data_IF_818303469685
#
_entry.id   IF_818303469685
#
_cell.length_a   1.000
_cell.length_b   1.000
_cell.length_c   1.000
_cell.angle_alpha   90.00
_cell.angle_beta   90.00
_cell.angle_gamma   90.00
#
_symmetry.space_group_name_H-M   'P 1'
#
loop_
_entity.id
_entity.type
_entity.pdbx_description
1 polymer ?
#
# COMPACT_ATOMS: atom_id res chain seq x y z
N UNK A 1 5.76 13.14 -12.79
CA UNK A 1 5.46 13.88 -11.61
C UNK A 1 4.54 12.97 -10.46
N UNK A 2 5.06 12.95 -9.22
CA UNK A 2 4.36 12.73 -8.34
C UNK A 2 3.26 12.46 -7.82
N UNK A 3 2.26 11.75 -8.31
CA UNK A 3 0.96 11.91 -7.58
C UNK A 3 0.89 11.69 -6.36
N UNK A 4 0.31 12.80 -5.91
CA UNK A 4 0.02 12.56 -4.14
C UNK A 4 -1.50 11.63 -3.83
N UNK A 5 -1.10 10.80 -3.45
CA UNK A 5 -2.68 9.96 -2.41
C UNK A 5 -2.80 10.61 -1.33
N UNK A 6 -3.81 10.78 -0.34
CA UNK A 6 -3.70 11.22 0.31
C UNK A 6 -5.42 10.54 1.08
N UNK A 7 -4.67 9.81 2.31
CA UNK A 7 -5.51 8.84 3.25
C UNK A 7 -7.00 9.61 3.80
N UNK A 8 -6.40 10.68 4.14
CA UNK A 8 -7.66 11.34 5.08
C UNK A 8 -9.01 11.56 4.50
N UNK A 9 -9.01 11.13 3.20
CA UNK A 9 -9.89 11.34 2.07
C UNK A 9 -10.97 10.23 1.80
N UNK A 10 -10.41 9.04 2.57
CA UNK A 10 -11.26 7.93 2.72
C UNK A 10 -11.41 7.10 3.88
N UNK A 11 -11.93 8.31 4.91
CA UNK A 11 -11.83 7.56 6.60
C UNK A 11 -13.70 7.43 6.62
N UNK A 12 -13.91 6.35 6.55
CA UNK A 12 -15.66 6.26 6.84
C UNK A 12 -16.66 7.22 7.47
N UNK A 13 -16.31 8.31 7.79
CA UNK A 13 -17.00 9.34 8.63
C UNK A 13 -17.59 10.63 7.52
N UNK A 14 -18.25 10.08 6.36
CA UNK A 14 -19.52 10.87 5.41
C UNK A 14 -20.66 11.33 5.92
N UNK A 15 -20.65 10.55 6.88
CA UNK A 15 -22.01 11.22 8.17
C UNK A 15 -21.80 12.15 9.59
N UNK A 16 -20.81 12.44 9.29
CA UNK A 16 -20.20 13.72 10.98
C UNK A 16 -19.65 14.71 10.10
N UNK A 17 -19.81 15.29 9.43
CA UNK A 17 -19.55 16.42 8.74
C UNK A 17 -20.02 18.02 9.74
N UNK A 18 -19.87 17.73 10.77
CA UNK A 18 -20.42 19.11 11.66
C UNK A 18 -18.80 19.42 12.95
N UNK A 19 -18.35 17.92 13.20
CA UNK A 19 -17.54 18.26 14.28
C UNK A 19 -16.17 16.84 13.66
N UNK A 20 -14.68 17.82 14.45
CA UNK A 20 -13.85 16.68 14.26
C UNK A 20 -12.72 17.73 12.70
N UNK A 21 -12.35 18.53 13.39
CA UNK A 21 -11.42 19.27 12.97
C UNK A 21 -10.16 19.06 14.41
N UNK A 22 -10.55 18.14 15.51
CA UNK A 22 -9.58 18.33 16.04
C UNK A 22 -8.52 16.78 16.17
N UNK A 23 -7.45 17.15 16.43
CA UNK A 23 -6.18 16.38 15.98
C UNK A 23 -6.40 15.40 17.10
N UNK A 24 -6.24 14.01 16.37
CA UNK A 24 -6.19 12.71 17.50
C UNK A 24 -5.21 12.69 18.54
N UNK A 25 -5.58 12.65 19.74
CA UNK A 25 -4.41 13.09 20.71
C UNK A 25 -4.07 11.79 21.72
N UNK A 26 -4.56 10.45 20.74
CA UNK A 26 -4.36 9.38 21.74
C UNK A 26 -3.80 8.48 20.71
N UNK A 27 -3.16 7.29 21.57
CA UNK A 27 -3.05 6.11 20.51
C UNK A 27 -3.80 5.43 19.57
N UNK A 28 -3.41 5.57 18.03
CA UNK A 28 -4.12 5.11 16.89
C UNK A 28 -4.23 3.61 17.14
N UNK A 29 -5.21 3.66 16.92
CA UNK A 29 -5.37 1.76 16.73
C UNK A 29 -5.55 1.10 14.98
N UNK A 30 -4.77 0.21 14.73
CA UNK A 30 -4.63 0.06 12.98
C UNK A 30 -6.39 -0.35 12.45
N UNK A 31 -7.34 -1.23 13.35
CA UNK A 31 -8.49 -1.23 12.80
C UNK A 31 -8.82 -0.10 12.73
N UNK A 32 -8.82 0.97 13.03
CA UNK A 32 -9.28 2.22 12.70
C UNK A 32 -9.23 2.86 11.49
N UNK A 33 -8.17 2.54 10.68
CA UNK A 33 -7.17 2.59 9.47
C UNK A 33 -7.27 1.75 8.55
N UNK A 34 -7.86 0.41 9.12
CA UNK A 34 -8.01 -0.37 7.96
C UNK A 34 -8.62 -0.56 6.96
N UNK A 35 -9.93 0.46 6.83
CA UNK A 35 -11.21 0.37 5.88
C UNK A 35 -10.47 1.52 4.89
N UNK A 36 -9.94 2.90 5.82
CA UNK A 36 -9.54 3.89 4.70
C UNK A 36 -8.13 2.91 3.82
N UNK A 37 -7.07 2.61 4.40
CA UNK A 37 -6.20 1.34 3.69
C UNK A 37 -6.65 0.72 2.53
N UNK A 38 -8.04 0.22 2.83
CA UNK A 38 -8.68 -0.74 2.03
C UNK A 38 -9.14 0.05 0.81
N UNK A 39 -9.77 0.62 1.08
CA UNK A 39 -10.25 1.60 0.11
C UNK A 39 -9.54 2.72 -1.27
N UNK A 40 -8.37 2.92 -0.34
CA UNK A 40 -7.38 3.59 -0.72
C UNK A 40 -6.28 3.03 -1.90
N UNK A 41 -5.96 1.38 -1.24
CA UNK A 41 -5.73 0.22 -2.20
C UNK A 41 -6.40 0.32 -3.58
N UNK A 42 -7.98 -0.13 -3.07
CA UNK A 42 -8.86 -0.44 -4.72
C UNK A 42 -8.65 0.97 -5.65
N UNK A 43 -8.91 2.02 -4.82
CA UNK A 43 -9.59 2.62 -5.88
C UNK A 43 -8.32 3.34 -6.40
N UNK A 44 -7.39 4.10 -6.40
CA UNK A 44 -5.95 3.81 -6.74
C UNK A 44 -5.36 3.08 -6.98
N UNK A 45 -5.43 2.08 -7.16
CA UNK A 45 -5.02 0.53 -7.68
C UNK A 45 -4.07 0.57 -8.89
N UNK A 46 -5.05 1.71 -10.30
CA UNK A 46 -4.20 1.34 -11.18
C UNK A 46 -2.91 2.45 -10.94
N UNK A 47 -3.19 3.62 -10.50
CA UNK A 47 -2.27 4.53 -10.39
C UNK A 47 -0.48 3.65 -9.86
N UNK A 48 -1.41 3.03 -8.46
CA UNK A 48 -0.16 2.23 -7.84
C UNK A 48 0.59 1.24 -8.79
N UNK A 49 -0.02 0.55 -9.38
CA UNK A 49 0.57 -0.47 -10.22
C UNK A 49 1.20 0.14 -11.80
N UNK A 50 0.77 1.25 -11.86
CA UNK A 50 1.56 1.99 -13.16
C UNK A 50 3.14 2.37 -12.72
N UNK A 51 3.15 3.14 -11.96
CA UNK A 51 3.98 3.44 -10.90
C UNK A 51 5.08 2.72 -10.44
N UNK A 52 4.77 1.39 -9.76
CA UNK A 52 5.38 0.06 -9.63
C UNK A 52 5.91 -0.61 -11.02
N UNK A 53 5.25 -0.22 -11.93
CA UNK A 53 5.71 -0.95 -13.26
C UNK A 53 6.85 0.46 -13.95
N UNK A 54 6.59 1.08 -14.02
CA UNK A 54 7.65 2.09 -14.00
C UNK A 54 8.84 2.43 -13.23
N UNK A 55 8.86 1.71 -11.75
CA UNK A 55 10.09 1.96 -10.99
C UNK A 55 10.92 0.75 -11.53
N UNK A 56 10.07 -0.50 -11.35
CA UNK A 56 11.11 -1.87 -11.99
C UNK A 56 10.96 -2.14 -13.66
N UNK A 57 10.78 -0.86 -13.82
CA UNK A 57 11.13 -0.88 -15.46
C UNK A 57 12.45 -0.86 -16.19
N UNK A 58 13.36 -0.26 -15.30
CA UNK A 58 15.12 -0.03 -15.39
C UNK A 58 15.39 -1.86 -15.03
N UNK A 59 14.80 -2.89 -14.16
CA UNK A 59 15.63 -3.76 -13.87
C UNK A 59 14.79 -4.82 -14.23
N UNK A 60 13.71 -5.24 -14.61
CA UNK A 60 12.95 -5.51 -15.92
C UNK A 60 13.60 -5.64 -16.90
N UNK A 61 14.21 -4.60 -17.55
CA UNK A 61 14.95 -4.88 -19.08
C UNK A 61 16.65 -5.30 -18.34
N UNK A 62 16.93 -4.72 -17.84
CA UNK A 62 18.13 -5.30 -17.20
C UNK A 62 17.80 -7.19 -17.63
N UNK A 63 17.12 -7.66 -16.22
CA UNK A 63 16.61 -8.66 -16.70
C UNK A 63 16.43 -9.42 -17.66
N UNK A 64 15.78 -8.87 -19.12
CA UNK A 64 15.44 -9.52 -19.86
C UNK A 64 17.06 -9.48 -21.11
N UNK A 65 17.51 -8.46 -20.69
CA UNK A 65 18.84 -8.40 -21.58
C UNK A 65 20.14 -9.79 -20.91
N UNK A 66 19.70 -9.74 -19.21
CA UNK A 66 20.89 -10.80 -18.85
C UNK A 66 20.29 -12.42 -18.96
N UNK A 67 18.90 -12.54 -19.56
CA UNK A 67 18.57 -13.83 -19.70
C UNK A 67 18.23 -14.17 -21.09
N UNK A 68 18.27 -13.39 -22.00
CA UNK A 68 17.98 -13.30 -23.60
C UNK A 68 16.64 -13.56 -23.69
N UNK A 69 15.85 -13.07 -22.93
CA UNK A 69 14.09 -13.42 -23.39
C UNK A 69 13.71 -12.23 -23.90
N UNK A 70 12.62 -12.44 -24.90
CA UNK A 70 12.53 -11.22 -26.08
C UNK A 70 11.09 -10.65 -25.21
N UNK A 71 10.82 -9.35 -25.38
CA UNK A 71 9.98 -8.78 -24.48
C UNK A 71 8.68 -9.18 -24.71
N UNK A 72 8.26 -10.19 -26.29
CA UNK A 72 7.11 -9.91 -26.62
C UNK A 72 6.70 -11.68 -26.30
N UNK A 73 7.70 -12.34 -25.40
CA UNK A 73 7.28 -13.91 -24.58
C UNK A 73 7.54 -13.40 -23.20
N UNK A 74 7.90 -12.17 -22.36
CA UNK A 74 8.07 -11.86 -21.24
C UNK A 74 7.51 -10.83 -20.88
N UNK A 75 6.43 -10.27 -20.10
CA UNK A 75 5.81 -9.06 -19.95
C UNK A 75 6.28 -8.64 -18.80
N UNK A 76 6.10 -6.97 -18.07
CA UNK A 76 6.54 -6.91 -17.22
C UNK A 76 5.72 -7.11 -15.54
N UNK A 77 4.07 -7.73 -16.52
CA UNK A 77 3.52 -7.95 -15.36
C UNK A 77 4.21 -9.07 -14.74
N UNK A 78 4.25 -10.26 -15.67
CA UNK A 78 4.80 -11.56 -15.55
C UNK A 78 5.92 -11.40 -14.80
N UNK A 79 7.17 -10.49 -14.91
CA UNK A 79 7.95 -10.05 -14.35
C UNK A 79 7.53 -9.87 -12.45
N UNK A 80 6.55 -9.25 -12.56
CA UNK A 80 6.21 -8.52 -11.50
C UNK A 80 5.89 -9.38 -10.39
N UNK A 81 4.79 -10.23 -10.59
CA UNK A 81 4.39 -11.35 -10.57
C UNK A 81 5.30 -12.77 -9.66
N UNK A 82 6.62 -12.58 -10.51
CA UNK A 82 7.13 -13.99 -10.32
C UNK A 82 8.95 -13.40 -9.45
N UNK A 83 8.81 -12.15 -9.25
CA UNK A 83 9.60 -11.70 -8.56
C UNK A 83 9.71 -10.60 -7.13
N UNK A 84 8.28 -10.12 -7.31
CA UNK A 84 7.86 -9.36 -6.43
C UNK A 84 7.15 -10.69 -5.33
N UNK A 85 7.78 -10.72 -4.05
CA UNK A 85 7.16 -11.60 -3.28
C UNK A 85 5.99 -10.50 -2.25
N UNK A 86 4.84 -10.58 -2.78
CA UNK A 86 3.23 -9.64 -1.96
C UNK A 86 2.93 -10.57 -0.62
N UNK A 87 3.76 -12.07 -0.08
CA UNK A 87 3.15 -12.08 1.20
C UNK A 87 4.51 -12.03 2.14
N UNK A 88 5.40 -11.37 2.08
CA UNK A 88 6.30 -10.58 2.56
C UNK A 88 6.24 -8.96 2.88
N UNK A 89 6.80 -8.25 3.72
CA UNK A 89 7.00 -6.30 3.81
C UNK A 89 8.32 -6.52 2.57
N UNK A 90 7.90 -5.67 1.81
CA UNK A 90 9.13 -5.23 0.78
C UNK A 90 8.87 -3.92 0.86
N UNK A 91 10.42 -3.52 0.85
CA UNK A 91 10.50 -2.30 0.28
C UNK A 91 10.82 -1.96 -1.19
N UNK A 92 9.24 -1.42 -2.06
CA UNK A 92 9.02 -0.95 -3.10
C UNK A 92 9.25 0.59 -3.28
N UNK A 93 10.34 0.73 -3.68
CA UNK A 93 10.46 2.40 -4.18
C UNK A 93 9.12 2.80 -5.30
N UNK A 94 7.65 2.63 -5.08
CA UNK A 94 6.97 2.84 -5.45
C UNK A 94 6.48 4.51 -6.43
N UNK A 95 7.57 5.69 -5.94
CA UNK A 95 7.61 6.73 -6.33
C UNK A 95 6.18 7.41 -6.21
N UNK A 96 5.37 6.56 -5.11
CA UNK A 96 4.26 7.73 -4.67
C UNK A 96 4.01 8.00 -3.31
N UNK A 97 4.06 9.42 -2.96
CA UNK A 97 3.52 10.15 -2.06
C UNK A 97 2.25 10.10 -1.28
N UNK A 98 2.59 8.86 -0.63
CA UNK A 98 1.05 8.95 0.19
C UNK A 98 1.04 9.87 1.63
N UNK A 99 0.01 11.02 1.58
CA UNK A 99 -0.27 11.78 2.69
C UNK A 99 -0.79 11.03 3.89
N UNK A 100 -0.39 11.60 4.85
CA UNK A 100 -1.50 10.76 6.33
C UNK A 100 -2.30 12.15 6.24
N UNK A 101 -2.81 13.35 5.79
CA UNK A 101 -3.15 14.15 5.84
C UNK A 101 -3.22 14.75 7.69
N UNK A 102 -3.53 15.69 8.22
CA UNK A 102 -3.13 16.75 8.98
C UNK A 102 -4.07 15.87 10.25
N UNK A 103 -4.67 15.27 10.14
CA UNK A 103 -4.99 14.39 11.38
C UNK A 103 -4.83 13.45 11.91
N UNK A 104 -3.98 13.03 11.17
CA UNK A 104 -2.94 11.35 11.56
C UNK A 104 -1.50 11.79 11.37
N UNK A 105 -0.95 13.15 12.30
CA UNK A 105 0.42 13.67 12.90
C UNK A 105 0.92 12.62 13.53
N UNK A 106 0.16 11.90 14.49
CA UNK A 106 0.68 10.93 15.46
C UNK A 106 0.74 9.76 15.00
N UNK A 107 0.94 9.62 13.69
CA UNK A 107 1.53 8.06 13.01
C UNK A 107 3.18 8.62 12.76
N UNK A 108 3.81 7.75 13.55
CA UNK A 108 5.58 7.82 12.84
C UNK A 108 5.69 7.82 11.64
N UNK A 109 7.30 8.05 11.20
CA UNK A 109 7.12 7.30 9.78
C UNK A 109 7.42 5.84 9.22
N UNK A 110 8.17 5.16 10.23
CA UNK A 110 8.16 3.87 10.16
C UNK A 110 6.91 3.13 10.05
N UNK A 111 5.45 3.38 10.94
CA UNK A 111 4.61 3.30 10.96
C UNK A 111 3.71 3.44 9.91
N UNK A 112 4.17 5.04 9.18
CA UNK A 112 3.56 5.37 7.80
C UNK A 112 4.13 4.96 6.38
N UNK A 113 5.20 4.02 6.47
CA UNK A 113 6.40 3.48 5.54
C UNK A 113 5.31 2.18 5.54
N UNK A 114 4.98 1.37 6.44
CA UNK A 114 4.45 0.06 6.85
C UNK A 114 2.97 0.09 6.23
N UNK A 115 2.31 0.82 6.27
CA UNK A 115 0.91 1.49 6.03
C UNK A 115 1.21 1.17 4.49
N UNK A 116 2.29 2.51 3.50
CA UNK A 116 2.16 2.13 2.62
C UNK A 116 2.44 0.87 1.99
N UNK A 117 3.10 0.39 2.28
CA UNK A 117 3.84 -0.88 2.14
C UNK A 117 2.52 -1.77 2.21
N UNK A 118 1.59 -1.80 3.00
CA UNK A 118 0.68 -2.60 3.20
C UNK A 118 -0.36 -2.10 1.54
N UNK A 119 -0.55 -0.71 1.84
CA UNK A 119 -1.83 -0.06 0.25
C UNK A 119 -0.98 -0.64 -0.90
N UNK A 120 0.28 -0.90 -1.06
CA UNK A 120 0.81 -1.35 -2.18
C UNK A 120 0.31 -2.90 -2.99
N UNK A 121 0.75 -3.75 -1.86
CA UNK A 121 0.71 -4.93 -1.34
C UNK A 121 -0.57 -5.57 -2.04
N UNK A 122 -2.01 -4.97 -0.86
CA UNK A 122 -2.83 -5.32 -1.23
C UNK A 122 -3.46 -4.77 -2.91
N UNK A 123 -3.01 -3.41 -3.21
CA UNK A 123 -3.48 -2.79 -5.08
C UNK A 123 -2.79 -3.75 -5.68
N UNK A 124 -1.36 -4.51 -5.16
CA UNK A 124 -0.96 -6.02 -6.59
C UNK A 124 -1.23 -6.93 -6.21
N UNK A 125 -1.99 -7.18 -4.93
CA UNK A 125 -2.78 -8.69 -4.79
C UNK A 125 -4.07 -8.59 -5.93
N UNK A 126 -5.01 -7.26 -5.47
CA UNK A 126 -6.06 -7.26 -6.22
C UNK A 126 -6.37 -7.21 -7.84
N UNK A 127 -4.83 -6.59 -8.32
CA UNK A 127 -5.08 -6.26 -9.79
C UNK A 127 -4.27 -7.55 -10.07
N UNK A 128 -3.79 -8.48 -9.67
CA UNK A 128 -3.28 -9.18 -10.46
C UNK A 128 -3.80 -11.18 -10.26
N UNK A 129 -4.46 -10.77 -9.19
CA UNK A 129 -5.74 -11.80 -8.63
C UNK A 129 -4.91 -12.87 -7.44
N UNK A 130 -3.98 -12.97 -6.90
CA UNK A 130 -2.86 -13.23 -6.18
C UNK A 130 -3.47 -14.50 -5.10
N UNK A 131 -4.79 -13.77 -5.07
CA UNK A 131 -5.68 -14.72 -3.66
C UNK A 131 -6.75 -14.75 -4.11
N UNK A 132 -7.31 -15.88 -3.29
CA UNK A 132 -8.49 -16.44 -3.63
C UNK A 132 -9.89 -15.75 -2.56
N UNK A 133 -9.55 -14.63 -2.55
CA UNK A 133 -10.63 -14.37 -1.07
C UNK A 133 -10.23 -12.83 -1.24
N UNK A 134 -10.85 -12.05 -0.46
CA UNK A 134 -10.69 -10.58 -0.10
C UNK A 134 -9.24 -10.64 0.97
N UNK A 135 -8.74 -9.22 0.72
CA UNK A 135 -7.40 -9.55 2.25
C UNK A 135 -8.09 -8.40 2.12
N UNK A 136 -7.88 -8.12 3.78
CA UNK A 136 -8.12 -7.01 5.01
C UNK A 136 -6.21 -6.53 5.45
N UNK A 137 -6.37 -5.91 5.62
CA UNK A 137 -4.76 -4.80 5.50
C UNK A 137 -4.52 -5.51 7.25
N UNK A 138 -5.56 -5.53 8.12
CA UNK A 138 -5.07 -6.26 9.17
C UNK A 138 -4.34 -7.53 8.92
N UNK A 139 -4.52 -8.35 8.40
CA UNK A 139 -4.12 -9.32 8.08
C UNK A 139 -2.67 -9.42 7.84
N UNK A 140 -1.99 -8.39 6.76
CA UNK A 140 -0.49 -7.90 6.74
C UNK A 140 -0.13 -7.01 7.71
N UNK A 141 -0.95 -6.27 8.87
CA UNK A 141 -0.48 -5.08 9.72
C UNK A 141 0.25 -6.50 10.91
N UNK A 142 0.47 -7.28 11.06
CA UNK A 142 0.91 -8.37 11.92
C UNK A 142 2.38 -8.85 11.64
N UNK A 143 2.72 -8.82 10.40
CA UNK A 143 3.87 -8.64 9.44
C UNK A 143 4.69 -7.37 9.98
N UNK A 144 4.63 -6.50 10.46
CA UNK A 144 5.55 -5.15 10.80
C UNK A 144 5.02 -4.58 11.96
N UNK A 145 6.42 -4.11 12.86
CA UNK A 145 6.75 -3.60 13.92
C UNK A 145 6.12 -2.13 14.11
N UNK A 146 5.60 -1.64 14.63
CA UNK A 146 5.24 -0.18 15.34
C UNK A 146 5.38 0.16 15.92
N UNK A 147 5.76 1.59 15.80
CA UNK A 147 6.59 2.54 16.44
C UNK A 147 5.21 3.22 17.44
N UNK A 148 4.06 3.27 16.66
CA UNK A 148 2.87 4.06 17.77
C UNK A 148 1.44 3.49 17.64
N UNK A 149 1.54 3.08 16.87
CA UNK A 149 -0.28 2.52 15.98
C UNK A 149 0.26 1.21 16.82
N UNK A 150 -1.78 0.95 17.78
CA UNK A 150 -1.60 -0.51 18.07
C UNK A 150 -2.50 -1.41 17.61
N UNK A 151 -2.16 -2.82 17.82
CA UNK A 151 -2.74 -3.72 17.04
C UNK A 151 -3.71 -4.47 17.68
N UNK A 152 -4.75 -4.56 17.49
CA UNK A 152 -5.63 -5.66 18.43
C UNK A 152 -5.14 -7.16 17.88
N UNK A 153 -4.47 -8.08 17.77
CA UNK A 153 -4.16 -9.18 17.67
C UNK A 153 -5.59 -9.87 18.74
N UNK A 154 -6.47 -9.72 17.73
CA UNK A 154 -7.67 -11.04 17.94
C UNK A 154 -7.32 -12.04 17.91
N UNK A 155 -6.56 -13.00 18.80
CA UNK A 155 -5.77 -14.02 19.26
C UNK A 155 -7.13 -15.38 19.06
#
# INVERSE_FOLDING_TARGET
MSQIIELDKYRKNKLRKKRYHAPIQGPVWFYELNEGIQQLACKDAHVIIQNVKEHLFREYHEFLQSNSFDKREYSIDQYIIRHLNVQEPFAIAHGIQFSRGHHLKAISENDWNNISDIIIRISLMIHYHLYNREIEPIELADQYIWDSLQIDILK
#
